data_IF_837267380760
#
_entry.id   IF_837267380760
#
_cell.length_a   1.000
_cell.length_b   1.000
_cell.length_c   1.000
_cell.angle_alpha   90.00
_cell.angle_beta   90.00
_cell.angle_gamma   90.00
#
_symmetry.space_group_name_H-M   'P 1'
#
loop_
_entity.id
_entity.type
_entity.pdbx_description
1 polymer ?
#
# COMPACT_ATOMS: atom_id res chain seq x y z
N UNK A 1 -1.09 32.28 -60.66
CA UNK A 1 -0.19 31.58 -59.62
C UNK A 1 0.69 32.13 -59.27
N UNK A 2 0.54 32.21 -57.58
CA UNK A 2 1.04 31.54 -56.89
C UNK A 2 2.26 31.26 -56.24
N UNK A 3 2.75 31.65 -54.84
CA UNK A 3 2.36 32.23 -54.00
C UNK A 3 3.25 32.98 -53.04
N UNK A 4 2.74 33.80 -51.89
CA UNK A 4 3.51 34.34 -51.54
C UNK A 4 3.53 33.69 -50.23
N UNK A 5 4.64 32.93 -48.92
CA UNK A 5 4.64 32.28 -48.32
C UNK A 5 4.18 33.37 -46.88
N UNK A 6 3.48 32.98 -46.49
CA UNK A 6 2.70 33.88 -44.63
C UNK A 6 3.84 33.43 -43.76
N UNK A 7 4.28 34.65 -43.07
CA UNK A 7 4.76 34.28 -41.69
C UNK A 7 3.85 34.64 -40.66
N UNK A 8 3.50 33.29 -40.36
CA UNK A 8 2.04 32.71 -39.36
C UNK A 8 2.19 32.09 -38.48
N UNK A 9 3.04 31.98 -37.84
CA UNK A 9 3.16 30.76 -36.80
C UNK A 9 3.38 31.23 -35.31
N UNK A 10 3.24 32.18 -34.71
CA UNK A 10 3.35 32.10 -33.79
C UNK A 10 2.75 33.20 -32.64
N UNK A 11 1.56 33.62 -33.01
CA UNK A 11 0.85 34.05 -31.93
C UNK A 11 -0.66 33.36 -31.59
N UNK A 12 -0.94 32.21 -32.19
CA UNK A 12 -2.42 31.51 -31.72
C UNK A 12 -2.38 30.94 -30.42
N UNK A 13 -1.48 30.31 -29.89
CA UNK A 13 -1.47 29.63 -28.30
C UNK A 13 -1.54 30.58 -27.30
N UNK A 14 -1.17 32.31 -27.28
CA UNK A 14 -1.34 32.66 -25.99
C UNK A 14 -3.20 33.61 -26.47
N UNK A 15 -3.80 33.66 -27.16
CA UNK A 15 -4.84 34.24 -26.99
C UNK A 15 -6.08 33.23 -26.54
N UNK A 16 -5.65 31.72 -26.59
CA UNK A 16 -7.16 30.81 -26.20
C UNK A 16 -6.62 30.93 -24.11
N UNK A 17 -5.96 30.79 -24.07
CA UNK A 17 -5.27 30.69 -22.89
C UNK A 17 -5.80 31.77 -21.66
N UNK A 18 -5.99 32.97 -22.51
CA UNK A 18 -6.41 34.26 -21.56
C UNK A 18 -8.10 33.91 -21.56
N UNK A 19 -8.87 33.86 -22.25
CA UNK A 19 -10.20 33.85 -22.39
C UNK A 19 -10.59 32.83 -21.53
N UNK A 20 -10.39 31.43 -21.83
CA UNK A 20 -10.15 30.33 -20.68
C UNK A 20 -10.31 30.89 -19.13
N UNK A 21 -8.69 31.28 -18.56
CA UNK A 21 -8.88 31.90 -17.42
C UNK A 21 -9.74 32.66 -16.81
N UNK A 22 -10.27 33.68 -17.85
CA UNK A 22 -11.51 34.62 -17.44
C UNK A 22 -13.08 33.87 -17.06
N UNK A 23 -13.23 32.68 -17.59
CA UNK A 23 -14.18 31.69 -17.57
C UNK A 23 -13.91 30.97 -16.42
N UNK A 24 -12.71 30.48 -15.87
CA UNK A 24 -12.45 30.07 -14.93
C UNK A 24 -12.26 30.93 -13.50
N UNK A 25 -11.84 32.41 -13.70
CA UNK A 25 -12.08 33.55 -12.81
C UNK A 25 -13.76 33.32 -12.34
N UNK A 26 -14.47 33.70 -13.24
CA UNK A 26 -16.20 33.85 -13.15
C UNK A 26 -16.66 32.52 -12.72
N UNK A 27 -16.45 31.42 -13.20
CA UNK A 27 -16.53 30.23 -12.12
C UNK A 27 -16.68 30.07 -11.14
N UNK A 28 -14.92 30.45 -10.14
CA UNK A 28 -14.89 30.42 -8.93
C UNK A 28 -15.24 31.57 -8.22
N UNK A 29 -15.39 32.65 -9.01
CA UNK A 29 -16.59 33.80 -8.19
C UNK A 29 -18.02 33.47 -7.87
N UNK A 30 -18.55 32.90 -9.01
CA UNK A 30 -19.90 31.61 -8.66
C UNK A 30 -19.80 31.15 -7.45
N UNK A 31 -18.79 30.52 -7.26
CA UNK A 31 -18.69 29.09 -6.07
C UNK A 31 -18.68 29.80 -4.91
N UNK A 32 -18.06 31.54 -4.79
CA UNK A 32 -17.75 32.20 -3.24
C UNK A 32 -19.59 32.90 -3.28
N UNK A 33 -20.22 33.10 -4.43
CA UNK A 33 -21.51 33.64 -4.21
C UNK A 33 -22.32 33.45 -2.93
N UNK A 34 -23.25 34.07 -2.80
CA UNK A 34 -24.07 34.24 -1.33
C UNK A 34 -24.77 32.89 -1.17
N UNK A 35 -25.50 32.78 -2.55
CA UNK A 35 -26.55 31.74 -3.00
C UNK A 35 -25.80 30.36 -2.94
N UNK A 36 -26.50 29.35 -1.79
CA UNK A 36 -25.90 27.82 -1.42
C UNK A 36 -25.97 26.87 -3.31
N UNK A 37 -27.53 27.39 -3.46
CA UNK A 37 -28.11 26.65 -4.54
C UNK A 37 -27.26 26.99 -5.85
N UNK A 38 -26.32 28.22 -5.93
CA UNK A 38 -25.36 28.73 -6.89
C UNK A 38 -24.18 27.76 -6.67
N UNK A 39 -23.81 28.14 -5.51
CA UNK A 39 -22.18 27.70 -5.24
C UNK A 39 -22.23 25.92 -5.59
N UNK A 40 -23.61 25.78 -5.27
CA UNK A 40 -23.51 23.93 -5.60
C UNK A 40 -23.49 23.48 -6.71
N UNK A 41 -24.46 23.90 -7.97
CA UNK A 41 -24.33 23.86 -9.31
C UNK A 41 -22.93 24.45 -10.03
N UNK A 42 -22.43 25.35 -9.51
CA UNK A 42 -21.21 26.01 -9.67
C UNK A 42 -20.28 24.61 -9.38
N UNK A 43 -20.05 24.13 -8.17
CA UNK A 43 -19.48 23.22 -7.63
C UNK A 43 -19.45 22.00 -9.09
N UNK A 44 -20.70 21.68 -9.73
CA UNK A 44 -20.91 20.65 -10.50
C UNK A 44 -20.27 20.71 -11.80
N UNK A 45 -20.30 22.33 -12.39
CA UNK A 45 -19.41 22.47 -13.19
C UNK A 45 -18.09 22.28 -13.39
N UNK A 46 -17.50 23.12 -11.79
CA UNK A 46 -16.03 22.65 -11.85
C UNK A 46 -15.62 21.12 -11.59
N UNK A 47 -16.88 20.31 -11.20
CA UNK A 47 -16.56 18.93 -11.56
C UNK A 47 -16.09 18.41 -12.20
N UNK A 48 -17.35 18.64 -13.43
CA UNK A 48 -16.91 18.40 -15.15
C UNK A 48 -15.91 18.47 -16.04
N UNK A 49 -15.45 19.60 -15.29
CA UNK A 49 -13.61 20.42 -15.66
C UNK A 49 -12.58 20.01 -14.78
N UNK A 50 -12.22 19.35 -13.96
CA UNK A 50 -11.73 19.27 -12.61
C UNK A 50 -9.86 18.39 -13.59
N UNK A 51 -10.76 17.31 -14.13
CA UNK A 51 -9.50 16.82 -15.03
C UNK A 51 -9.20 17.20 -15.81
N UNK A 52 -9.34 18.32 -16.63
CA UNK A 52 -8.89 18.92 -18.08
C UNK A 52 -7.45 20.21 -17.33
N UNK A 53 -6.70 19.29 -18.46
CA UNK A 53 -5.29 19.86 -18.34
C UNK A 53 -5.45 21.60 -17.88
N UNK A 54 -5.96 22.55 -18.77
CA UNK A 54 -6.44 23.93 -18.76
C UNK A 54 -6.83 24.22 -17.24
N UNK A 55 -7.97 23.82 -17.02
CA UNK A 55 -8.43 23.92 -15.37
C UNK A 55 -7.36 23.44 -14.14
N UNK A 56 -6.31 22.51 -14.35
CA UNK A 56 -5.54 22.00 -13.52
C UNK A 56 -4.49 22.89 -13.65
N UNK A 57 -4.01 23.54 -14.32
CA UNK A 57 -2.82 24.41 -14.68
C UNK A 57 -3.35 26.14 -14.51
N UNK A 58 -5.05 26.50 -14.42
CA UNK A 58 -5.39 27.72 -13.83
C UNK A 58 -5.66 27.44 -12.37
N UNK A 59 -6.04 26.41 -11.49
CA UNK A 59 -5.51 25.94 -10.29
C UNK A 59 -4.59 26.04 -9.98
N UNK A 60 -3.51 25.54 -10.30
CA UNK A 60 -1.87 25.41 -9.82
C UNK A 60 -1.08 26.64 -9.80
N UNK A 61 -1.47 28.19 -10.95
CA UNK A 61 -1.31 28.79 -11.12
C UNK A 61 -2.28 30.02 -9.87
N UNK A 62 -3.31 29.80 -9.82
CA UNK A 62 -3.80 30.31 -8.73
C UNK A 62 -4.38 29.36 -7.32
N UNK A 63 -3.45 28.45 -6.59
CA UNK A 63 -3.37 27.74 -5.78
C UNK A 63 -3.87 28.24 -4.55
N UNK A 64 -3.48 28.91 -4.11
CA UNK A 64 -3.89 29.72 -2.59
C UNK A 64 -5.43 29.90 -2.24
N UNK A 65 -6.05 30.46 -3.69
CA UNK A 65 -7.15 30.95 -3.75
C UNK A 65 -8.30 29.83 -3.98
N UNK A 66 -7.49 29.05 -4.81
CA UNK A 66 -8.82 27.74 -5.47
C UNK A 66 -8.61 27.16 -4.93
N UNK A 67 -7.75 26.64 -3.71
CA UNK A 67 -7.68 25.32 -2.41
C UNK A 67 -8.49 25.70 -1.64
N UNK A 68 -8.18 27.06 -1.07
CA UNK A 68 -9.01 27.44 -0.25
C UNK A 68 -10.53 27.21 -0.33
N UNK A 69 -11.17 27.25 -1.51
CA UNK A 69 -12.41 27.83 -1.53
C UNK A 69 -12.60 26.32 -1.72
N UNK A 70 -12.17 25.05 -2.56
CA UNK A 70 -12.76 23.77 -2.66
C UNK A 70 -12.36 22.90 -1.30
N UNK A 71 -11.36 23.66 -0.30
CA UNK A 71 -11.43 22.85 0.96
C UNK A 71 -12.37 23.52 2.18
N UNK A 72 -13.11 24.54 1.55
CA UNK A 72 -14.10 24.79 2.81
C UNK A 72 -15.70 24.87 2.16
N UNK A 73 -14.94 24.15 1.34
CA UNK A 73 -16.48 23.26 0.83
C UNK A 73 -17.15 21.89 1.64
N UNK A 74 -15.84 21.11 1.69
CA UNK A 74 -16.29 20.64 2.61
C UNK A 74 -16.78 20.49 4.27
N UNK A 75 -17.03 21.84 4.57
CA UNK A 75 -17.77 21.93 5.54
C UNK A 75 -19.88 22.41 5.11
N UNK A 76 -19.64 22.30 3.85
CA UNK A 76 -21.11 22.76 3.42
C UNK A 76 -21.87 21.28 3.06
N UNK A 77 -23.16 22.31 2.57
CA UNK A 77 -24.11 21.09 2.61
C UNK A 77 -23.77 20.25 0.96
N UNK A 78 -22.87 20.79 0.39
CA UNK A 78 -22.47 20.36 -1.15
C UNK A 78 -21.23 19.15 -0.83
N UNK A 79 -21.12 18.83 0.20
CA UNK A 79 -19.70 18.46 0.95
C UNK A 79 -18.90 17.31 -0.34
N UNK A 80 -20.16 16.65 -0.84
CA UNK A 80 -20.08 15.61 -1.53
C UNK A 80 -19.03 16.05 -2.83
N UNK A 81 -19.92 17.26 -3.42
CA UNK A 81 -18.99 17.08 -4.94
C UNK A 81 -18.11 18.20 -4.65
N UNK A 82 -17.79 18.41 -3.74
CA UNK A 82 -16.29 19.52 -3.28
C UNK A 82 -15.17 18.26 -3.11
N UNK A 83 -15.44 17.10 -2.45
CA UNK A 83 -14.72 16.48 -2.24
C UNK A 83 -14.52 15.24 -3.15
N UNK A 84 -15.76 15.13 -3.89
CA UNK A 84 -15.17 14.60 -5.61
C UNK A 84 -13.83 15.39 -6.33
N UNK A 85 -13.99 17.03 -6.40
CA UNK A 85 -13.56 17.67 -7.10
C UNK A 85 -12.29 16.98 -6.61
N UNK A 86 -11.72 17.22 -4.85
CA UNK A 86 -10.40 16.90 -4.39
C UNK A 86 -9.96 15.75 -4.77
N UNK A 87 -10.86 14.74 -4.74
CA UNK A 87 -10.23 13.43 -5.00
C UNK A 87 -9.66 13.39 -6.38
N UNK A 88 -10.21 13.75 -7.81
CA UNK A 88 -10.02 13.79 -9.01
C UNK A 88 -8.14 14.87 -9.15
N UNK A 89 -8.56 16.21 -8.30
CA UNK A 89 -7.85 17.06 -8.21
C UNK A 89 -6.09 15.96 -7.63
N UNK A 90 -6.62 15.44 -6.40
CA UNK A 90 -5.66 14.92 -5.45
C UNK A 90 -4.58 14.22 -6.88
N UNK A 91 -5.26 13.33 -7.71
CA UNK A 91 -4.48 12.88 -8.91
C UNK A 91 -3.24 13.42 -9.74
N UNK A 92 -3.31 14.63 -9.60
CA UNK A 92 -2.81 15.36 -10.21
C UNK A 92 -1.99 17.02 -9.76
N UNK A 93 -2.17 17.17 -8.75
CA UNK A 93 -2.15 18.43 -7.64
C UNK A 93 -1.51 17.92 -6.05
N UNK A 94 -1.20 16.14 -5.94
CA UNK A 94 -1.39 16.17 -4.28
C UNK A 94 -0.43 17.00 -3.45
N UNK A 95 0.88 17.09 -3.89
CA UNK A 95 1.59 18.24 -3.50
C UNK A 95 1.01 19.36 -2.47
N UNK A 96 0.67 19.92 -3.54
CA UNK A 96 -0.23 21.87 -3.25
C UNK A 96 -1.46 21.00 -2.65
N UNK A 97 -1.77 20.06 -2.40
CA UNK A 97 -3.27 19.63 -1.39
C UNK A 97 -2.61 19.16 -0.15
N UNK A 98 -1.18 18.41 0.06
CA UNK A 98 -0.52 18.56 1.51
C UNK A 98 -0.04 19.65 2.02
N UNK A 99 0.26 20.94 1.37
CA UNK A 99 0.36 22.08 1.53
C UNK A 99 -0.53 22.74 2.33
N UNK A 100 -1.43 22.72 1.82
CA UNK A 100 -3.01 23.15 2.43
C UNK A 100 -3.52 22.02 3.38
N UNK A 101 -2.67 21.10 4.62
CA UNK A 101 -2.84 20.80 5.63
C UNK A 101 -3.96 19.35 5.09
N UNK A 102 -4.54 18.88 3.70
CA UNK A 102 -5.77 18.51 3.59
C UNK A 102 -5.84 16.91 4.18
N UNK A 103 -4.83 16.30 4.50
CA UNK A 103 -4.58 14.98 5.49
C UNK A 103 -5.32 15.33 6.65
N UNK A 104 -4.97 16.27 7.03
CA UNK A 104 -5.10 16.78 8.79
C UNK A 104 -6.78 16.88 9.18
N UNK A 105 -7.39 17.85 8.29
CA UNK A 105 -8.35 18.25 7.67
C UNK A 105 -9.61 17.11 7.51
N UNK A 106 -8.86 15.91 6.70
CA UNK A 106 -9.39 14.72 5.93
C UNK A 106 -9.52 14.12 7.30
N UNK A 107 -8.90 13.87 8.32
CA UNK A 107 -8.96 12.82 9.65
C UNK A 107 -10.05 13.87 10.57
N UNK A 108 -9.87 14.45 10.98
CA UNK A 108 -11.06 15.78 11.78
C UNK A 108 -12.23 15.05 11.09
N UNK A 109 -12.35 15.73 10.19
CA UNK A 109 -14.00 15.18 9.63
C UNK A 109 -14.09 13.31 9.37
N UNK A 110 -13.32 12.84 9.46
CA UNK A 110 -13.63 11.43 9.71
C UNK A 110 -13.86 10.99 11.20
N UNK A 111 -13.61 11.80 12.05
CA UNK A 111 -13.71 11.65 13.50
C UNK A 111 -15.36 12.14 13.60
N UNK A 112 -15.83 13.07 13.01
CA UNK A 112 -16.98 13.40 13.61
C UNK A 112 -18.23 12.90 12.97
N UNK A 113 -17.82 12.14 11.21
CA UNK A 113 -18.83 11.12 10.74
C UNK A 113 -18.93 9.80 12.31
N UNK A 114 -17.67 9.26 12.99
CA UNK A 114 -18.04 8.14 13.58
C UNK A 114 -19.07 8.71 14.80
N UNK A 115 -19.10 10.12 15.18
CA UNK A 115 -20.12 9.79 15.82
C UNK A 115 -21.40 10.48 15.45
N UNK A 116 -21.58 10.31 13.59
CA UNK A 116 -23.03 10.92 13.15
C UNK A 116 -23.65 10.19 12.95
N UNK A 117 -23.01 8.95 12.33
CA UNK A 117 -23.84 7.87 11.65
C UNK A 117 -24.74 7.58 10.71
N UNK A 118 -25.16 9.11 10.14
CA UNK A 118 -26.38 9.10 8.99
C UNK A 118 -25.30 9.61 7.50
N UNK A 119 -24.23 10.13 7.50
CA UNK A 119 -23.57 10.78 6.30
C UNK A 119 -22.23 10.48 6.21
N UNK A 120 -22.23 9.14 6.25
CA UNK A 120 -20.79 8.64 5.76
C UNK A 120 -19.61 9.02 4.92
N UNK A 121 -18.87 9.71 3.96
CA UNK A 121 -18.74 9.46 2.89
C UNK A 121 -17.23 9.27 2.91
N UNK A 122 -16.93 8.81 4.07
CA UNK A 122 -15.45 7.89 4.73
C UNK A 122 -14.85 7.32 3.47
N UNK A 123 -15.65 6.87 2.48
CA UNK A 123 -15.06 6.04 1.61
C UNK A 123 -13.94 7.14 0.34
N UNK A 124 -14.72 8.12 0.17
CA UNK A 124 -13.84 9.50 -0.52
C UNK A 124 -12.55 9.75 -0.15
N UNK A 125 -13.02 10.29 1.60
CA UNK A 125 -12.31 10.81 2.16
C UNK A 125 -10.76 9.85 2.46
N UNK A 126 -11.00 8.35 1.83
CA UNK A 126 -9.80 7.01 2.36
C UNK A 126 -9.33 7.21 0.79
N UNK A 127 -10.39 7.28 -0.04
CA UNK A 127 -9.56 7.42 -2.13
C UNK A 127 -8.42 8.72 -1.90
N UNK A 128 -9.01 9.75 -1.01
CA UNK A 128 -8.21 10.94 -1.37
C UNK A 128 -7.01 10.74 -0.54
N UNK A 129 -7.28 10.25 0.77
CA UNK A 129 -5.33 10.37 1.48
C UNK A 129 -4.60 8.73 0.95
N UNK A 130 -5.39 8.23 -0.01
CA UNK A 130 -4.72 7.17 -1.07
C UNK A 130 -3.77 7.91 -1.62
N UNK A 131 -4.53 9.11 -2.75
CA UNK A 131 -3.52 9.96 -3.76
C UNK A 131 -2.49 10.38 -2.53
N UNK A 132 -3.10 11.13 -1.85
CA UNK A 132 -1.99 12.20 -1.64
C UNK A 132 -1.15 10.91 -0.80
N UNK A 133 -0.78 10.06 -0.19
CA UNK A 133 0.03 9.25 0.75
C UNK A 133 0.95 8.67 -0.80
N UNK A 134 0.64 9.03 -2.29
CA UNK A 134 1.78 8.58 -2.91
C UNK A 134 3.18 9.51 -2.99
N UNK A 135 2.67 10.85 -2.48
CA UNK A 135 3.83 11.54 -1.91
C UNK A 135 4.57 11.57 -0.99
N UNK A 136 5.93 12.02 -0.90
CA UNK A 136 6.42 11.17 0.26
C UNK A 136 5.93 12.31 1.53
N UNK A 137 5.84 13.19 1.33
CA UNK A 137 5.83 14.15 2.46
C UNK A 137 3.46 14.04 2.67
N UNK A 138 3.14 13.13 2.15
CA UNK A 138 1.86 12.88 2.49
C UNK A 138 2.34 11.42 3.32
N UNK A 139 3.44 10.49 3.13
CA UNK A 139 3.46 9.18 3.90
C UNK A 139 3.88 10.19 5.17
N UNK A 140 4.78 10.85 5.08
CA UNK A 140 5.39 11.82 6.40
C UNK A 140 4.21 12.11 7.16
N UNK A 141 3.21 12.77 6.79
CA UNK A 141 2.02 13.18 7.45
C UNK A 141 1.06 12.06 8.35
N UNK A 142 1.00 10.94 7.32
CA UNK A 142 0.50 9.79 7.76
C UNK A 142 0.81 8.77 8.51
N UNK A 143 2.39 8.92 8.66
CA UNK A 143 3.16 7.87 9.97
C UNK A 143 3.38 9.45 10.85
N UNK A 144 2.84 10.33 11.07
CA UNK A 144 3.28 11.37 12.22
C UNK A 144 4.45 11.66 12.42
N UNK A 145 5.39 11.32 10.98
CA UNK A 145 6.97 11.54 11.04
C UNK A 145 7.25 13.35 10.73
N UNK A 146 8.14 14.10 11.52
CA UNK A 146 8.78 15.38 11.50
C UNK A 146 9.47 15.25 10.13
N UNK A 147 8.75 16.19 9.36
CA UNK A 147 9.07 17.27 7.78
C UNK A 147 10.61 17.77 8.23
N UNK A 148 11.62 16.91 8.30
CA UNK A 148 13.02 17.48 8.13
C UNK A 148 14.24 16.37 8.54
N UNK A 149 13.81 15.23 8.86
CA UNK A 149 14.91 14.03 8.84
C UNK A 149 15.78 14.26 7.52
N UNK A 150 16.59 15.12 7.35
CA UNK A 150 17.99 14.35 5.75
C UNK A 150 17.88 12.95 6.43
N UNK A 151 18.65 12.68 5.10
CA UNK A 151 19.52 11.00 4.85
C UNK A 151 20.81 11.34 5.62
N UNK A 152 20.70 10.50 6.92
CA UNK A 152 21.82 10.52 7.69
C UNK A 152 22.36 9.38 7.71
N UNK A 153 22.90 8.91 6.15
CA UNK A 153 22.52 7.88 6.02
C UNK A 153 24.19 7.84 4.29
N UNK A 154 25.11 8.32 4.95
CA UNK A 154 26.40 8.73 4.02
C UNK A 154 27.10 9.46 4.60
N UNK A 155 28.44 9.59 5.56
CA UNK A 155 29.42 10.25 6.13
C UNK A 155 29.67 9.53 6.99
N UNK A 156 30.90 8.26 6.73
CA UNK A 156 31.63 7.81 7.82
C UNK A 156 33.03 9.28 8.61
N UNK A 157 33.04 9.36 9.95
CA UNK A 157 34.25 8.90 10.32
C UNK A 157 34.09 9.13 12.38
N UNK A 158 35.47 8.41 12.22
CA UNK A 158 35.85 7.83 13.98
C UNK A 158 35.74 9.32 15.27
N UNK A 159 35.33 9.41 16.07
CA UNK A 159 35.59 9.34 17.82
C UNK A 159 34.48 10.61 18.46
N UNK A 160 34.92 9.62 19.11
CA UNK A 160 34.23 9.76 20.43
C UNK A 160 33.07 9.11 21.35
N UNK A 161 32.86 8.31 22.34
CA UNK A 161 32.23 7.33 23.04
C UNK A 161 30.95 7.82 23.02
N UNK A 162 29.95 7.16 22.93
CA UNK A 162 28.50 7.41 23.03
C UNK A 162 27.78 7.53 23.99
N UNK A 163 27.57 8.04 24.39
CA UNK A 163 26.26 7.81 25.82
C UNK A 163 26.06 6.60 25.13
N UNK A 164 25.43 5.71 26.00
CA UNK A 164 24.84 4.22 25.71
C UNK A 164 23.49 4.35 25.00
N UNK A 165 22.83 3.75 23.60
CA UNK A 165 21.59 3.93 23.34
C UNK A 165 20.63 3.46 24.79
N UNK A 166 19.94 4.15 25.47
CA UNK A 166 18.60 3.98 25.68
C UNK A 166 17.54 2.93 25.00
N UNK A 167 17.30 1.97 24.30
CA UNK A 167 16.15 1.18 23.96
C UNK A 167 15.26 1.47 24.77
N UNK A 168 14.58 2.92 24.84
CA UNK A 168 13.32 3.17 25.07
C UNK A 168 12.62 2.73 23.77
N UNK A 169 12.35 1.00 23.86
CA UNK A 169 11.48 1.06 22.89
C UNK A 169 9.45 1.25 23.01
N UNK A 170 9.66 2.66 22.85
CA UNK A 170 8.74 3.42 22.55
C UNK A 170 7.69 2.92 21.20
N UNK A 171 6.80 2.35 21.30
CA UNK A 171 6.06 2.01 20.41
C UNK A 171 5.80 3.42 19.62
N UNK A 172 6.57 3.46 18.17
CA UNK A 172 6.20 4.74 17.30
C UNK A 172 4.39 4.52 17.30
N UNK A 173 3.66 5.46 17.83
CA UNK A 173 2.27 5.72 17.91
C UNK A 173 2.05 6.71 16.70
N UNK A 174 1.84 6.73 15.37
CA UNK A 174 0.69 7.52 14.78
C UNK A 174 -0.60 7.28 14.91
N UNK A 175 -1.20 8.79 15.12
CA UNK A 175 -2.76 9.18 14.67
C UNK A 175 -3.62 8.80 13.93
N UNK A 176 -3.00 9.19 12.47
CA UNK A 176 -3.44 8.67 11.50
C UNK A 176 -3.45 7.50 10.68
N UNK A 177 -2.55 6.75 10.87
CA UNK A 177 -2.11 5.39 10.43
C UNK A 177 -3.47 4.51 11.53
N UNK A 178 -2.76 4.77 12.81
CA UNK A 178 -3.57 3.97 13.82
C UNK A 178 -4.95 4.08 13.58
N UNK A 179 -5.63 5.06 13.06
CA UNK A 179 -7.35 5.87 12.61
C UNK A 179 -7.90 4.36 11.00
N UNK A 180 -6.96 4.53 10.54
CA UNK A 180 -6.73 3.72 8.69
C UNK A 180 -6.92 2.49 9.44
N UNK A 181 -5.97 2.11 10.23
CA UNK A 181 -5.97 0.47 10.65
C UNK A 181 -7.11 0.08 11.44
N UNK A 182 -7.55 0.76 12.26
CA UNK A 182 -8.92 0.61 12.80
C UNK A 182 -10.13 0.67 11.85
N UNK A 183 -10.15 1.04 10.99
CA UNK A 183 -11.59 1.07 9.94
C UNK A 183 -11.07 -0.18 8.61
N UNK A 184 -9.76 -0.68 8.18
CA UNK A 184 -9.23 -1.45 7.84
C UNK A 184 -9.50 -2.95 8.62
N UNK A 185 -9.56 -2.88 10.52
CA UNK A 185 -9.60 -4.44 10.59
C UNK A 185 -11.12 -4.59 10.68
N UNK A 186 -12.04 -3.19 10.36
CA UNK A 186 -13.48 -3.60 10.55
C UNK A 186 -13.67 -5.24 9.05
N UNK A 187 -14.83 -5.71 9.44
CA UNK A 187 -15.42 -6.49 8.04
C UNK A 187 -15.50 -6.03 6.90
N UNK A 188 -15.51 -6.52 5.40
CA UNK A 188 -15.79 -5.89 4.01
C UNK A 188 -17.36 -5.21 4.28
N UNK A 189 -17.25 -4.09 4.05
CA UNK A 189 -18.75 -3.57 3.50
C UNK A 189 -18.94 -3.30 2.46
N UNK A 190 -19.72 -4.06 1.50
CA UNK A 190 -20.17 -4.11 0.51
C UNK A 190 -20.67 -2.67 0.05
N UNK A 191 -21.12 -2.04 0.91
CA UNK A 191 -22.08 -0.59 0.57
C UNK A 191 -20.54 0.60 0.29
N UNK A 192 -20.53 0.43 -1.68
CA UNK A 192 -19.47 1.13 -1.86
C UNK A 192 -19.93 2.10 -3.13
N UNK A 193 -19.10 3.59 -3.06
CA UNK A 193 -19.62 4.46 -4.10
C UNK A 193 -18.88 4.13 -5.50
N UNK A 194 -17.66 3.73 -5.30
CA UNK A 194 -16.99 2.62 -6.43
C UNK A 194 -17.62 1.17 -7.11
N UNK A 195 -17.88 1.34 -8.10
CA UNK A 195 -18.62 0.10 -8.70
C UNK A 195 -17.49 -1.13 -9.05
N UNK A 196 -15.93 -0.73 -8.85
CA UNK A 196 -15.20 -1.55 -9.18
C UNK A 196 -14.30 -1.89 -8.02
N UNK A 197 -14.94 -2.02 -6.94
CA UNK A 197 -14.38 -1.76 -5.83
C UNK A 197 -15.45 -2.76 -4.54
N UNK A 198 -15.16 -3.75 -3.83
CA UNK A 198 -16.61 -4.42 -3.31
C UNK A 198 -16.50 -4.19 -1.81
N UNK A 199 -15.32 -3.51 -1.33
CA UNK A 199 -14.92 -3.31 0.06
C UNK A 199 -14.88 -1.62 0.20
N UNK A 200 -15.58 -1.04 0.57
CA UNK A 200 -15.48 0.48 1.22
C UNK A 200 -14.27 1.49 1.64
N UNK A 201 -13.77 -0.26 2.38
CA UNK A 201 -12.32 0.25 3.45
C UNK A 201 -10.92 -0.19 2.23
N UNK A 202 -11.27 -0.70 0.90
CA UNK A 202 -10.36 -1.36 -0.15
C UNK A 202 -9.22 -0.27 -0.14
N UNK A 203 -9.30 1.26 -0.56
CA UNK A 203 -8.57 1.98 -0.97
C UNK A 203 -7.30 2.14 0.35
N UNK A 204 -7.95 1.92 1.74
CA UNK A 204 -6.63 1.90 3.00
C UNK A 204 -5.45 0.79 2.40
N UNK A 205 -5.50 -0.27 1.84
CA UNK A 205 -4.91 -0.94 1.13
C UNK A 205 -3.53 -0.25 0.32
N UNK A 206 -4.33 0.53 -0.68
CA UNK A 206 -3.54 1.03 -1.17
C UNK A 206 -2.41 2.23 -0.24
N UNK A 207 -3.41 2.64 0.55
CA UNK A 207 -2.50 3.64 1.63
C UNK A 207 -1.00 2.64 2.47
N UNK A 208 -1.30 1.73 2.43
CA UNK A 208 -0.48 0.58 3.61
C UNK A 208 0.49 0.27 2.27
N UNK A 209 -0.01 0.40 1.20
CA UNK A 209 1.21 -0.40 0.05
C UNK A 209 2.44 0.98 -0.19
N UNK A 210 1.95 2.47 0.19
CA UNK A 210 2.34 3.47 -0.35
C UNK A 210 3.01 3.48 1.47
N UNK A 211 2.66 3.59 2.69
CA UNK A 211 3.55 3.40 3.83
C UNK A 211 4.53 2.15 3.86
N UNK A 212 4.66 1.59 3.28
CA UNK A 212 5.12 0.30 3.52
C UNK A 212 6.16 0.06 2.49
N UNK A 213 6.35 1.67 1.70
CA UNK A 213 6.94 1.22 0.53
C UNK A 213 8.54 2.22 0.88
N UNK A 214 8.75 2.99 2.29
CA UNK A 214 9.20 4.09 2.95
C UNK A 214 10.11 3.22 4.22
N UNK A 215 11.57 3.12 3.88
CA UNK A 215 12.14 2.50 5.55
C UNK A 215 11.96 3.11 6.59
N UNK A 216 11.64 4.17 7.07
CA UNK A 216 10.62 5.19 7.81
C UNK A 216 9.50 4.43 8.28
N UNK A 217 9.02 3.58 7.93
CA UNK A 217 7.56 2.92 8.46
C UNK A 217 7.89 1.65 9.54
N UNK A 218 9.09 1.06 9.00
CA UNK A 218 9.72 -0.05 10.04
C UNK A 218 9.19 0.26 11.55
N UNK A 219 9.66 1.38 11.70
CA UNK A 219 9.71 2.02 13.54
C UNK A 219 8.23 1.42 13.81
N UNK A 220 7.38 1.74 13.29
CA UNK A 220 5.88 1.42 13.06
C UNK A 220 5.49 -0.23 13.01
N UNK A 221 5.82 -0.48 11.99
CA UNK A 221 5.64 -2.29 11.92
C UNK A 221 6.40 -2.98 13.12
N UNK A 222 7.04 -2.51 14.05
CA UNK A 222 7.98 -3.26 14.79
C UNK A 222 6.87 -3.61 15.77
N UNK A 223 5.71 -4.59 15.20
CA UNK A 223 4.79 -4.84 16.44
C UNK A 223 3.97 -6.12 16.11
N UNK A 224 3.96 -6.97 16.45
CA UNK A 224 3.70 -8.66 15.92
C UNK A 224 2.27 -8.49 16.26
N UNK A 225 1.21 -7.61 17.35
CA UNK A 225 0.01 -7.28 16.83
C UNK A 225 -0.50 -6.74 15.72
N UNK A 226 -0.01 -5.70 15.16
CA UNK A 226 -0.44 -5.51 13.99
C UNK A 226 0.33 -5.78 12.64
N UNK A 227 1.46 -6.93 12.61
CA UNK A 227 1.50 -8.07 11.37
C UNK A 227 0.55 -9.06 11.41
N UNK A 228 0.03 -9.29 12.69
CA UNK A 228 -1.26 -10.26 12.61
C UNK A 228 -2.64 -9.59 12.15
N UNK A 229 -2.55 -8.09 12.77
CA UNK A 229 -3.88 -7.86 12.00
C UNK A 229 -4.14 -7.80 10.53
N UNK A 230 -2.96 -7.39 10.03
CA UNK A 230 -2.45 -7.60 8.42
C UNK A 230 -2.34 -9.38 8.02
N UNK A 231 -2.20 -10.52 8.34
CA UNK A 231 -2.03 -11.62 8.52
C UNK A 231 -3.70 -12.10 8.56
N UNK A 232 -4.31 -11.30 9.23
CA UNK A 232 -6.55 -11.68 9.61
C UNK A 232 -6.77 -10.28 8.32
N UNK A 233 -6.34 -10.04 7.65
CA UNK A 233 -7.00 -9.47 6.68
C UNK A 233 -6.58 -10.05 5.12
N UNK A 234 -5.32 -10.57 5.21
CA UNK A 234 -5.28 -11.77 4.11
C UNK A 234 -6.45 -13.06 3.56
N UNK A 235 -7.02 -13.10 4.65
CA UNK A 235 -7.98 -13.84 4.54
C UNK A 235 -9.28 -13.58 3.95
N UNK A 236 -9.65 -12.43 3.66
CA UNK A 236 -10.56 -11.50 2.71
C UNK A 236 -9.99 -11.21 1.20
N UNK A 237 -10.54 -12.02 0.53
CA UNK A 237 -10.22 -12.68 -0.99
C UNK A 237 -9.81 -10.88 -1.83
N UNK A 238 -10.83 -10.43 -2.02
CA UNK A 238 -10.83 -8.65 -2.10
C UNK A 238 -9.64 -8.10 -1.44
N UNK A 239 -8.87 -8.38 -0.35
CA UNK A 239 -7.96 -7.79 0.40
C UNK A 239 -6.71 -8.48 0.16
N UNK A 240 -6.52 -9.83 0.07
CA UNK A 240 -5.36 -10.44 -0.25
C UNK A 240 -3.67 -9.81 -0.79
N UNK A 241 -3.85 -10.16 -2.22
CA UNK A 241 -3.26 -9.18 -2.88
C UNK A 241 -2.89 -8.13 -2.39
N UNK A 242 -3.24 -7.07 -2.23
CA UNK A 242 -3.12 -5.76 -1.92
C UNK A 242 -2.34 -5.64 -0.69
N UNK A 243 -3.04 -6.49 0.93
CA UNK A 243 -2.29 -7.01 2.02
C UNK A 243 -0.34 -7.71 1.66
N UNK A 244 -0.73 -8.54 0.55
CA UNK A 244 0.37 -9.10 0.19
C UNK A 244 1.47 -8.35 -0.28
N UNK A 245 1.04 -7.70 -1.05
CA UNK A 245 1.85 -6.19 -1.78
C UNK A 245 2.97 -6.02 -0.56
N UNK A 246 1.80 -5.13 0.49
CA UNK A 246 1.97 -4.78 1.57
C UNK A 246 3.16 -5.20 2.42
N UNK A 247 3.20 -6.39 2.45
CA UNK A 247 4.04 -7.37 3.61
C UNK A 247 5.12 -7.95 2.70
N UNK A 248 5.37 -7.31 1.36
CA UNK A 248 6.32 -7.47 0.31
C UNK A 248 7.24 -6.95 0.79
N UNK A 249 7.26 -5.43 0.93
CA UNK A 249 7.42 -4.21 1.24
C UNK A 249 7.98 -4.25 2.76
N UNK A 250 7.07 -4.88 3.46
CA UNK A 250 7.72 -4.75 4.79
C UNK A 250 8.75 -5.81 5.11
N UNK A 251 8.61 -6.87 4.25
CA UNK A 251 9.75 -8.27 4.16
C UNK A 251 11.15 -7.93 3.96
N UNK A 252 11.01 -6.55 2.79
CA UNK A 252 12.38 -6.00 2.48
C UNK A 252 13.14 -5.19 3.41
N UNK A 253 12.42 -4.62 4.86
CA UNK A 253 13.20 -4.49 5.74
C UNK A 253 14.15 -5.41 6.86
N UNK A 254 15.11 -5.78 7.05
CA UNK A 254 15.65 -6.74 7.87
C UNK A 254 15.56 -6.36 9.08
N UNK A 255 15.57 -4.90 9.70
CA UNK A 255 15.07 -4.93 10.95
C UNK A 255 13.59 -5.00 11.50
N UNK A 256 12.45 -5.15 10.50
CA UNK A 256 11.60 -5.79 10.87
C UNK A 256 11.49 -7.37 11.47
N UNK A 257 12.40 -8.04 10.19
CA UNK A 257 12.61 -9.60 10.52
C UNK A 257 12.18 -10.34 11.82
N UNK A 258 12.79 -9.74 12.74
CA UNK A 258 12.61 -10.26 14.20
C UNK A 258 10.92 -10.16 14.70
N UNK A 259 10.35 -9.69 13.89
CA UNK A 259 8.98 -9.27 14.25
C UNK A 259 8.21 -10.00 13.11
N UNK A 260 8.64 -10.33 11.93
CA UNK A 260 7.61 -11.16 11.02
C UNK A 260 7.75 -12.56 11.35
N UNK A 261 9.25 -13.10 11.81
CA UNK A 261 9.15 -14.54 12.10
C UNK A 261 9.48 -14.69 13.97
N UNK A 262 8.71 -13.44 14.80
CA UNK A 262 8.30 -14.23 15.75
C UNK A 262 7.34 -14.83 16.13
N UNK A 263 7.40 -15.78 17.03
CA UNK A 263 6.81 -17.39 17.18
C UNK A 263 5.27 -17.07 17.25
N UNK A 264 5.14 -16.06 17.90
CA UNK A 264 3.72 -15.53 18.09
C UNK A 264 3.15 -15.04 16.49
N UNK A 265 4.22 -14.64 15.35
CA UNK A 265 3.55 -13.73 14.45
C UNK A 265 2.80 -14.54 13.24
N UNK A 266 1.65 -14.65 13.23
CA UNK A 266 1.14 -15.59 11.91
C UNK A 266 1.50 -14.93 10.70
N UNK A 267 2.26 -14.05 10.23
CA UNK A 267 2.28 -13.35 8.92
C UNK A 267 2.95 -14.38 8.02
N UNK A 268 4.28 -15.11 8.52
CA UNK A 268 4.88 -15.81 7.29
C UNK A 268 4.12 -17.44 7.22
N UNK A 269 3.60 -17.88 8.03
CA UNK A 269 2.47 -19.12 8.52
C UNK A 269 1.44 -18.39 7.07
N UNK A 270 0.85 -17.14 7.25
CA UNK A 270 -0.32 -17.03 6.40
C UNK A 270 0.06 -16.94 4.67
N UNK A 271 1.64 -16.53 4.86
CA UNK A 271 1.69 -16.38 3.11
C UNK A 271 2.05 -17.65 2.70
N UNK A 272 2.52 -18.38 3.75
CA UNK A 272 2.57 -19.81 2.82
C UNK A 272 1.79 -20.63 2.64
N UNK A 273 0.48 -20.48 4.13
CA UNK A 273 -0.64 -21.57 3.64
C UNK A 273 -1.82 -20.83 2.12
N UNK A 274 -1.11 -20.10 1.78
CA UNK A 274 -2.22 -19.23 0.74
C UNK A 274 -1.58 -20.43 -0.78
N UNK A 275 -0.45 -21.01 -0.63
CA UNK A 275 0.48 -21.56 -1.83
C UNK A 275 1.01 -23.40 -1.44
N UNK A 276 -0.34 -23.88 -0.37
CA UNK A 276 -0.08 -25.01 -0.02
C UNK A 276 -1.56 -25.35 -0.02
N UNK A 277 -1.85 -26.93 -0.26
CA UNK A 277 -2.88 -27.46 -0.01
C UNK A 277 -2.91 -28.37 0.98
N UNK A 278 -3.83 -28.61 1.23
CA UNK A 278 -3.67 -29.58 2.87
C UNK A 278 -5.01 -30.69 1.91
N UNK A 279 -3.97 -32.01 2.13
CA UNK A 279 -4.31 -33.06 2.02
C UNK A 279 -5.39 -33.79 3.08
N UNK A 280 -6.66 -34.00 2.23
CA UNK A 280 -7.46 -34.46 3.43
C UNK A 280 -7.25 -36.03 3.47
N UNK A 281 -6.15 -36.51 4.94
CA UNK A 281 -5.42 -37.41 5.08
C UNK A 281 -4.35 -37.87 5.46
N UNK A 282 -3.60 -37.01 5.35
CA UNK A 282 -2.06 -37.07 4.79
C UNK A 282 -1.59 -37.05 6.65
N UNK A 283 -1.63 -37.93 7.18
CA UNK A 283 -1.02 -38.03 8.18
C UNK A 283 -0.22 -38.67 8.51
N UNK A 284 -0.21 -39.68 7.57
CA UNK A 284 0.22 -40.91 7.08
C UNK A 284 1.40 -41.20 5.86
N UNK A 285 1.20 -40.43 4.49
CA UNK A 285 1.55 -40.67 3.24
C UNK A 285 2.90 -39.93 2.60
N UNK A 286 2.67 -39.20 3.31
CA UNK A 286 4.12 -38.28 3.57
C UNK A 286 5.64 -38.87 3.46
N UNK A 287 5.65 -39.83 4.25
CA UNK A 287 6.49 -40.53 4.72
C UNK A 287 7.09 -41.92 3.56
N UNK A 288 6.50 -41.92 3.04
CA UNK A 288 6.63 -43.00 1.59
C UNK A 288 7.55 -42.59 0.43
N UNK A 289 8.14 -41.58 0.59
CA UNK A 289 9.13 -40.65 -0.37
C UNK A 289 10.81 -41.48 0.45
N UNK A 290 11.10 -42.16 -0.76
CA UNK A 290 12.86 -43.08 -0.23
C UNK A 290 13.56 -41.93 -0.29
N UNK A 291 14.09 -41.82 0.82
CA UNK A 291 14.76 -40.87 1.71
C UNK A 291 16.37 -41.78 1.18
N UNK A 292 17.06 -41.33 0.44
CA UNK A 292 18.82 -41.64 0.87
C UNK A 292 19.45 -41.87 2.10
N UNK A 293 18.59 -42.34 2.97
CA UNK A 293 19.33 -42.83 4.26
C UNK A 293 20.51 -42.33 4.25
N UNK A 294 21.42 -40.88 4.81
CA UNK A 294 22.20 -41.08 5.73
C UNK A 294 21.62 -40.56 7.13
N UNK A 295 22.16 -41.86 8.15
CA UNK A 295 21.90 -41.62 9.30
C UNK A 295 22.14 -40.33 10.21
N UNK A 296 21.25 -39.65 10.73
CA UNK A 296 21.61 -38.42 11.85
C UNK A 296 20.46 -38.34 12.80
N UNK A 297 20.45 -39.23 13.55
CA UNK A 297 19.20 -37.91 14.80
C UNK A 297 19.20 -36.75 14.81
N UNK A 298 18.13 -36.37 14.38
CA UNK A 298 18.22 -35.00 14.48
C UNK A 298 16.98 -34.58 14.53
N UNK A 299 15.79 -33.68 15.14
CA UNK A 299 13.98 -33.34 14.81
C UNK A 299 13.80 -33.43 13.30
N UNK A 300 12.98 -34.07 13.18
CA UNK A 300 11.99 -33.98 11.74
C UNK A 300 12.18 -32.51 10.95
N UNK A 301 13.10 -32.95 10.46
CA UNK A 301 12.92 -32.04 9.40
C UNK A 301 12.37 -31.52 8.28
N UNK A 302 11.45 -32.11 8.16
CA UNK A 302 10.58 -32.36 7.10
C UNK A 302 9.14 -32.33 7.12
N UNK A 303 8.36 -31.64 8.35
CA UNK A 303 7.38 -31.36 8.80
C UNK A 303 7.19 -30.39 8.78
N UNK A 304 6.01 -29.75 7.88
CA UNK A 304 5.63 -28.33 7.58
C UNK A 304 4.51 -28.06 9.59
N UNK A 305 5.28 -26.55 9.56
CA UNK A 305 4.35 -25.82 10.66
C UNK A 305 3.11 -25.89 10.74
N UNK A 306 2.66 -26.84 12.18
CA UNK A 306 1.20 -26.78 12.04
C UNK A 306 0.49 -25.55 11.78
N UNK A 307 0.92 -24.02 12.12
CA UNK A 307 -0.03 -22.96 11.98
C UNK A 307 -0.58 -23.08 9.97
N UNK A 308 0.27 -23.39 9.04
CA UNK A 308 0.46 -23.34 7.88
C UNK A 308 -0.66 -24.50 7.87
N UNK A 309 -0.72 -25.63 8.40
CA UNK A 309 -1.65 -26.78 8.04
C UNK A 309 -3.02 -26.47 8.55
N UNK A 310 -3.23 -25.38 10.17
CA UNK A 310 -4.41 -25.31 10.65
C UNK A 310 -4.99 -23.88 9.47
N UNK A 311 -4.36 -23.23 8.51
CA UNK A 311 -4.75 -22.19 7.83
C UNK A 311 -4.88 -22.54 6.28
N UNK A 312 -4.22 -23.36 6.24
CA UNK A 312 -4.37 -23.78 4.49
C UNK A 312 -5.80 -25.02 4.26
N UNK A 313 -6.15 -24.55 2.94
CA UNK A 313 -7.56 -25.06 2.45
C UNK A 313 -6.17 -25.52 1.17
N UNK A 314 -6.99 -25.42 0.26
CA UNK A 314 -6.77 -25.81 -1.17
C UNK A 314 -5.75 -24.94 -1.72
N UNK A 315 -4.85 -25.18 -2.74
CA UNK A 315 -3.89 -23.96 -3.22
C UNK A 315 -4.77 -23.13 -3.94
N UNK A 316 -4.34 -21.56 -3.34
CA UNK A 316 -4.96 -20.79 -4.13
C UNK A 316 -5.33 -20.40 -5.87
N UNK A 317 -6.42 -20.00 -6.52
CA UNK A 317 -6.74 -20.06 -7.70
C UNK A 317 -5.78 -18.77 -8.06
N UNK A 318 -5.67 -17.31 -7.78
CA UNK A 318 -5.23 -16.58 -8.32
C UNK A 318 -3.72 -16.67 -8.39
N UNK A 319 -3.50 -16.13 -9.83
CA UNK A 319 -2.16 -16.57 -10.09
C UNK A 319 -1.09 -15.39 -9.76
N UNK A 320 -2.04 -14.09 -9.40
CA UNK A 320 -1.63 -12.65 -8.77
C UNK A 320 -0.79 -12.78 -7.53
N UNK A 321 -1.25 -13.61 -6.61
CA UNK A 321 -1.41 -14.12 -5.33
C UNK A 321 0.00 -15.10 -5.35
N UNK A 322 -0.05 -16.26 -6.13
CA UNK A 322 1.04 -16.58 -6.26
C UNK A 322 2.22 -16.23 -6.69
N UNK A 323 2.54 -15.15 -7.53
CA UNK A 323 3.39 -14.49 -7.82
C UNK A 323 3.67 -14.00 -6.88
N UNK A 324 3.01 -12.81 -6.43
CA UNK A 324 3.31 -12.02 -4.99
C UNK A 324 4.41 -12.97 -4.31
N UNK A 325 3.37 -14.29 -3.43
CA UNK A 325 4.61 -15.01 -3.21
C UNK A 325 5.63 -15.37 -3.47
N UNK A 326 5.88 -15.81 -4.81
CA UNK A 326 7.41 -16.29 -5.24
C UNK A 326 8.21 -15.01 -4.86
N UNK A 327 7.65 -13.48 -5.46
CA UNK A 327 8.40 -12.54 -5.31
C UNK A 327 9.67 -12.44 -3.57
N UNK A 328 8.12 -12.46 -2.70
CA UNK A 328 8.40 -12.55 -1.80
C UNK A 328 9.41 -13.11 -1.02
N UNK A 329 9.13 -14.52 -1.45
CA UNK A 329 10.17 -15.71 -1.14
C UNK A 329 11.25 -15.45 -1.79
N UNK A 330 11.93 -15.82 -2.96
CA UNK A 330 12.93 -15.04 -3.56
C UNK A 330 13.49 -13.82 -3.19
N UNK A 331 13.12 -12.59 -2.85
CA UNK A 331 13.99 -11.79 -1.84
C UNK A 331 14.37 -12.30 -0.40
N UNK A 332 13.74 -13.13 0.11
CA UNK A 332 13.66 -13.55 1.66
C UNK A 332 14.80 -14.53 1.54
N UNK A 333 15.25 -15.58 0.44
CA UNK A 333 15.99 -16.41 0.54
C UNK A 333 17.20 -15.96 0.11
N UNK A 334 17.49 -14.69 -0.65
CA UNK A 334 18.64 -14.01 -0.53
C UNK A 334 19.27 -14.01 0.70
N UNK A 335 18.77 -13.91 1.98
CA UNK A 335 18.72 -13.57 3.10
C UNK A 335 19.29 -15.10 3.68
N UNK A 336 20.15 -14.98 4.98
CA UNK A 336 20.61 -16.08 5.35
C UNK A 336 20.03 -16.31 6.93
N UNK A 337 19.34 -15.45 7.18
CA UNK A 337 18.80 -15.63 8.52
C UNK A 337 17.41 -15.76 8.42
N UNK A 338 16.70 -15.20 7.38
CA UNK A 338 15.29 -15.45 6.41
C UNK A 338 14.94 -16.69 5.98
N UNK A 339 16.15 -16.93 5.70
CA UNK A 339 16.06 -18.74 4.63
C UNK A 339 16.24 -19.42 6.00
N UNK A 340 17.09 -19.41 7.37
CA UNK A 340 16.91 -20.44 8.14
C UNK A 340 15.81 -20.38 8.73
N UNK A 341 15.17 -19.15 9.28
CA UNK A 341 13.72 -19.14 9.68
C UNK A 341 12.69 -19.91 8.57
N UNK A 342 12.59 -19.37 7.66
CA UNK A 342 12.16 -20.50 6.37
C UNK A 342 11.93 -21.78 6.44
N UNK A 343 13.50 -22.08 6.67
CA UNK A 343 13.45 -23.45 6.90
C UNK A 343 12.59 -24.19 8.12
N UNK A 344 12.83 -23.30 9.15
CA UNK A 344 11.51 -23.80 10.06
C UNK A 344 10.14 -24.03 10.33
N UNK A 345 9.79 -22.92 9.09
CA UNK A 345 8.48 -23.47 8.51
C UNK A 345 8.41 -24.52 8.10
N UNK A 346 8.94 -25.31 7.31
CA UNK A 346 9.46 -26.40 6.28
C UNK A 346 8.66 -26.09 4.91
N UNK A 347 9.29 -24.79 4.31
CA UNK A 347 9.30 -24.34 3.18
C UNK A 347 9.24 -25.44 2.22
N UNK A 348 10.42 -26.23 2.26
CA UNK A 348 10.50 -26.92 1.05
C UNK A 348 9.76 -28.09 0.87
N UNK A 349 9.03 -28.16 2.15
CA UNK A 349 7.96 -29.08 1.63
C UNK A 349 6.73 -27.98 1.63
N UNK A 350 6.52 -27.28 1.15
CA UNK A 350 5.72 -26.05 1.15
C UNK A 350 5.83 -25.85 -0.49
N UNK A 351 6.70 -25.95 -1.03
CA UNK A 351 7.28 -25.48 -2.57
C UNK A 351 6.84 -27.37 -3.36
N UNK A 352 7.57 -28.02 -2.50
CA UNK A 352 7.13 -29.43 -3.39
C UNK A 352 5.73 -29.82 -3.38
N UNK A 353 4.86 -29.41 -2.41
CA UNK A 353 3.18 -29.24 -2.52
C UNK A 353 2.95 -28.34 -3.35
N UNK A 354 3.28 -26.92 -3.29
CA UNK A 354 2.53 -26.30 -4.14
C UNK A 354 3.13 -26.45 -5.86
N UNK A 355 4.32 -27.08 -6.12
CA UNK A 355 5.06 -27.79 -7.26
C UNK A 355 3.91 -28.88 -7.26
N UNK A 356 3.00 -30.05 -7.19
CA UNK A 356 2.64 -30.93 -7.22
C UNK A 356 1.27 -30.56 -7.66
N UNK A 357 0.26 -29.16 -6.68
CA UNK A 357 -0.82 -29.14 -7.05
C UNK A 357 -0.92 -28.05 -8.01
N UNK A 358 0.20 -27.20 -8.71
CA UNK A 358 -0.36 -26.02 -9.36
C UNK A 358 -0.65 -26.80 -10.86
N UNK A 359 -1.36 -26.33 -11.22
CA UNK A 359 -2.32 -26.64 -12.83
C UNK A 359 -1.67 -25.72 -13.66
N UNK A 360 -1.16 -24.19 -13.44
CA UNK A 360 -0.44 -23.40 -14.29
C UNK A 360 0.93 -23.90 -14.11
N UNK A 361 1.09 -24.73 -15.52
CA UNK A 361 2.85 -24.94 -15.97
C UNK A 361 3.28 -23.70 -16.64
N UNK A 362 2.71 -22.63 -16.60
CA UNK A 362 3.87 -21.22 -16.80
C UNK A 362 4.32 -20.93 -16.08
N UNK A 363 4.01 -21.26 -14.43
CA UNK A 363 5.23 -20.97 -13.42
C UNK A 363 5.61 -22.20 -12.78
N UNK A 364 5.49 -23.34 -13.34
CA UNK A 364 5.99 -24.11 -12.47
C UNK A 364 7.39 -24.23 -12.85
N UNK A 365 8.21 -23.66 -13.92
CA UNK A 365 9.74 -23.59 -13.64
C UNK A 365 10.35 -22.59 -13.01
N UNK A 366 9.45 -21.26 -12.23
CA UNK A 366 9.63 -20.62 -11.09
C UNK A 366 9.80 -21.19 -9.61
N UNK A 367 9.21 -21.85 -9.48
CA UNK A 367 8.34 -22.62 -8.45
C UNK A 367 9.55 -23.55 -8.15
N UNK A 368 10.10 -24.59 -9.33
CA UNK A 368 11.28 -25.38 -9.19
C UNK A 368 12.55 -24.42 -8.76
N UNK A 369 12.68 -23.53 -9.36
CA UNK A 369 13.98 -22.44 -9.35
C UNK A 369 13.95 -21.68 -7.76
N UNK A 370 12.61 -21.65 -7.11
CA UNK A 370 12.69 -21.35 -5.88
C UNK A 370 13.13 -22.31 -4.76
N UNK A 371 12.66 -23.66 -4.94
CA UNK A 371 13.59 -24.77 -4.67
C UNK A 371 14.91 -24.97 -4.43
N UNK A 372 15.69 -24.56 -5.91
CA UNK A 372 16.85 -24.50 -5.86
C UNK A 372 17.25 -23.31 -5.55
N UNK A 373 17.42 -22.54 -5.56
CA UNK A 373 17.47 -21.01 -4.48
C UNK A 373 17.79 -21.59 -2.91
N UNK A 374 16.91 -22.20 -2.84
CA UNK A 374 16.50 -22.42 -0.95
C UNK A 374 18.05 -23.71 -0.69
N UNK A 375 17.63 -24.41 -1.98
CA UNK A 375 19.06 -25.88 -1.70
C UNK A 375 20.66 -25.21 -1.82
N UNK A 376 20.56 -24.44 -2.86
CA UNK A 376 21.90 -23.73 -2.95
C UNK A 376 22.64 -22.80 -2.32
N UNK A 377 23.08 -23.52 -1.43
CA UNK A 377 24.18 -23.00 -0.77
C UNK A 377 25.37 -24.15 -1.01
N UNK A 378 26.42 -23.54 -1.86
CA UNK A 378 27.51 -23.85 -1.76
C UNK A 378 28.66 -22.81 -2.01
N UNK A 379 29.37 -22.37 -0.83
CA UNK A 379 29.80 -21.22 -0.31
C UNK A 379 30.99 -21.40 -1.63
N UNK A 380 30.41 -20.04 -2.49
CA UNK A 380 31.43 -19.35 -3.50
C UNK A 380 31.18 -19.32 -5.08
N UNK A 381 29.41 -19.32 -5.43
CA UNK A 381 29.81 -18.58 -6.81
C UNK A 381 29.42 -17.23 -6.93
N UNK A 382 30.28 -16.49 -6.88
CA UNK A 382 30.25 -15.32 -7.49
C UNK A 382 29.73 -15.62 -9.05
N UNK A 383 28.27 -14.90 -9.11
CA UNK A 383 27.91 -14.65 -10.64
C UNK A 383 28.56 -13.11 -10.85
N UNK A 384 29.36 -13.67 -11.79
CA UNK A 384 30.50 -12.59 -12.48
C UNK A 384 29.47 -11.46 -13.91
N UNK A 385 29.41 -10.21 -13.73
CA UNK A 385 28.57 -9.13 -14.23
C UNK A 385 27.50 -9.96 -15.60
#
# INVERSE_FOLDING_TARGET
MEEEVDEGKKERDKRSSNHDDSLYDELFSLICADKEIVKKEAFKILLGLIDTESMVAYIQRNEKKCLKILISGLNSDYEVVALQCLVNLSAHIPKELIRRNLIEIVFDLLRDEEEAQERSHTELYIMLVANLSREKAGLYKILDLPEGQKQEGEKQEETQPQPQPQESRELTVSHYLNKLLHLFSKPIVTATINKQVTDKYFFIAHILINVSSVKECAHFFKSVILLNMLSKQMLQQERCAAVLQCVINLCMSETLHPYIFHEECNLMPRVLSLVYTREKGSNDEFAALPSIATSQKGANKDSVHPLILDMSTVLTPSTDVKNRVMILLRNLFSRELARQKLRSYGVEHVLRNWLLHEKNTGITCDISHLADMYTEITPGCIYIE
#
